data_IF_500103081783
#
_entry.id   IF_500103081783
#
_cell.length_a   1.000
_cell.length_b   1.000
_cell.length_c   1.000
_cell.angle_alpha   90.00
_cell.angle_beta   90.00
_cell.angle_gamma   90.00
#
_symmetry.space_group_name_H-M   'P 1'
#
loop_
_entity.id
_entity.type
_entity.pdbx_description
1 polymer ?
#
# COMPACT_ATOMS: atom_id res chain seq x y z
N UNK A 1 16.14 -15.66 -17.65
CA UNK A 1 17.18 -14.03 -17.74
C UNK A 1 16.79 -13.23 -16.70
N UNK A 2 17.28 -12.40 -16.32
CA UNK A 2 17.33 -11.19 -15.26
C UNK A 2 16.04 -10.13 -15.86
N UNK A 3 16.12 -10.00 -17.23
CA UNK A 3 14.92 -9.09 -17.89
C UNK A 3 13.57 -9.81 -17.59
N UNK A 4 13.91 -11.12 -18.18
CA UNK A 4 12.20 -12.27 -17.83
C UNK A 4 12.12 -12.42 -16.93
N UNK A 5 12.95 -12.07 -15.76
CA UNK A 5 12.08 -12.55 -14.47
C UNK A 5 11.84 -10.70 -14.11
N UNK A 6 12.20 -10.34 -14.07
CA UNK A 6 11.54 -8.65 -14.09
C UNK A 6 10.69 -8.61 -14.58
N UNK A 7 10.37 -8.72 -15.45
CA UNK A 7 9.12 -8.65 -16.38
C UNK A 7 7.82 -9.29 -15.77
N UNK A 8 8.23 -10.67 -15.37
CA UNK A 8 6.82 -11.11 -14.79
C UNK A 8 7.00 -10.63 -13.30
N UNK A 9 7.68 -10.07 -13.06
CA UNK A 9 7.13 -9.47 -11.45
C UNK A 9 6.67 -8.38 -11.59
N UNK A 10 6.87 -7.64 -12.67
CA UNK A 10 6.21 -6.42 -12.78
C UNK A 10 4.95 -6.94 -13.45
N UNK A 11 4.01 -7.74 -14.04
CA UNK A 11 2.79 -8.47 -14.24
C UNK A 11 2.00 -9.09 -13.31
N UNK A 12 2.61 -9.37 -11.93
CA UNK A 12 2.08 -9.65 -10.73
C UNK A 12 1.35 -8.49 -10.20
N UNK A 13 0.31 -8.75 -9.81
CA UNK A 13 -0.47 -8.05 -9.73
C UNK A 13 -0.16 -7.88 -8.11
N UNK A 14 0.70 -6.90 -6.80
CA UNK A 14 0.32 -7.14 -5.51
C UNK A 14 -0.87 -6.34 -5.03
N UNK A 15 -1.42 -7.14 -4.29
CA UNK A 15 -2.57 -6.65 -3.67
C UNK A 15 -2.22 -5.51 -2.66
N UNK A 16 -2.29 -4.11 -2.84
CA UNK A 16 -2.50 -3.37 -2.24
C UNK A 16 -2.86 -2.30 -1.40
N UNK A 17 -4.23 -3.26 -1.56
CA UNK A 17 -5.62 -2.82 -1.03
C UNK A 17 -5.62 -2.87 0.27
N UNK A 18 -5.69 -1.83 1.49
CA UNK A 18 -5.55 -2.73 2.80
C UNK A 18 -4.29 -1.87 3.58
N UNK A 19 -3.22 -1.72 2.68
CA UNK A 19 -1.66 -1.64 2.34
C UNK A 19 -1.73 -0.07 3.03
N UNK A 20 -0.73 0.41 4.05
CA UNK A 20 -0.33 1.83 4.63
C UNK A 20 -0.14 2.18 3.20
N UNK A 21 0.09 4.12 3.07
CA UNK A 21 0.55 4.60 2.08
C UNK A 21 1.80 4.48 1.72
N UNK A 22 2.45 4.47 2.61
CA UNK A 22 4.20 4.69 2.97
C UNK A 22 4.42 3.51 1.80
N UNK A 23 3.86 1.95 1.98
CA UNK A 23 4.49 0.66 2.00
C UNK A 23 3.83 1.17 0.17
N UNK A 24 2.41 1.36 0.29
CA UNK A 24 2.08 1.24 -1.22
C UNK A 24 3.28 2.17 -2.17
N UNK A 25 3.83 3.53 -1.69
CA UNK A 25 4.56 4.39 -2.43
C UNK A 25 6.14 3.17 -2.63
N UNK A 26 6.20 3.19 -1.64
CA UNK A 26 7.97 2.26 -1.95
C UNK A 26 7.37 0.98 -3.03
N UNK A 27 6.68 0.42 -3.21
CA UNK A 27 6.30 -0.88 -4.23
C UNK A 27 6.05 -0.24 -5.45
N UNK A 28 5.17 1.22 -5.32
CA UNK A 28 5.19 1.75 -6.76
C UNK A 28 6.70 2.49 -7.51
N UNK A 29 7.77 3.13 -6.41
CA UNK A 29 8.77 3.58 -6.66
C UNK A 29 9.58 2.72 -7.40
N UNK A 30 9.50 1.19 -6.35
CA UNK A 30 10.37 -0.12 -7.10
C UNK A 30 9.97 -0.44 -8.58
N UNK A 31 8.16 -0.32 -8.61
CA UNK A 31 8.14 -0.75 -9.84
C UNK A 31 8.53 0.22 -11.26
N UNK A 32 8.20 1.46 -11.00
CA UNK A 32 9.28 2.68 -12.12
C UNK A 32 10.44 2.47 -12.18
N UNK A 33 11.20 2.49 -11.43
CA UNK A 33 12.71 1.78 -11.29
C UNK A 33 13.13 0.62 -12.43
N UNK A 34 11.98 -0.40 -11.51
CA UNK A 34 12.02 -1.82 -12.60
C UNK A 34 11.64 -1.50 -14.28
N UNK A 35 10.98 -0.88 -14.41
CA UNK A 35 10.65 -0.56 -15.89
C UNK A 35 11.89 0.72 -16.68
N UNK A 36 12.60 0.99 -16.02
CA UNK A 36 13.39 2.20 -16.50
C UNK A 36 14.47 1.23 -16.45
N UNK A 37 14.76 0.00 -15.74
CA UNK A 37 15.88 -0.76 -16.14
C UNK A 37 15.77 -1.83 -17.33
N UNK A 38 14.06 -2.05 -17.23
CA UNK A 38 14.06 -3.18 -18.65
C UNK A 38 14.15 -1.78 -19.66
N UNK A 39 13.58 -0.92 -20.14
CA UNK A 39 13.66 0.34 -21.17
C UNK A 39 14.93 0.16 -21.62
N UNK A 40 16.09 0.54 -20.24
CA UNK A 40 17.49 0.93 -20.73
C UNK A 40 18.26 -0.35 -21.06
N UNK A 41 17.65 -1.87 -20.51
CA UNK A 41 18.55 -2.93 -21.27
C UNK A 41 17.82 -3.16 -22.44
N UNK A 42 16.96 -2.88 -22.49
CA UNK A 42 16.38 -2.47 -24.55
C UNK A 42 16.78 -2.08 -25.15
N UNK A 43 17.55 -0.48 -24.88
CA UNK A 43 17.97 0.27 -25.42
C UNK A 43 19.48 -0.12 -25.99
N UNK A 44 20.16 -1.01 -24.86
CA UNK A 44 21.59 -1.71 -25.22
C UNK A 44 21.31 -2.79 -26.16
N UNK A 45 20.29 -3.68 -26.00
CA UNK A 45 20.06 -5.25 -26.94
C UNK A 45 19.73 -4.39 -28.12
N UNK A 46 19.56 -3.83 -28.46
CA UNK A 46 19.01 -2.40 -29.71
C UNK A 46 19.65 -2.25 -30.54
N UNK A 47 21.17 -1.56 -29.60
CA UNK A 47 22.09 -0.48 -30.20
C UNK A 47 23.20 -1.91 -30.30
N UNK A 48 23.48 -1.87 -32.03
CA UNK A 48 24.46 -2.96 -32.69
C UNK A 48 26.11 -2.31 -32.33
N UNK A 49 26.39 -1.08 -31.76
CA UNK A 49 27.58 -0.51 -31.41
C UNK A 49 27.62 -0.74 -29.91
N UNK A 50 27.04 -1.22 -28.95
CA UNK A 50 26.64 -1.58 -27.75
C UNK A 50 27.96 -2.00 -26.99
N UNK A 51 28.80 -1.79 -25.92
CA UNK A 51 29.61 -1.46 -25.35
C UNK A 51 29.82 -2.75 -24.28
N UNK A 52 30.82 -3.63 -23.95
CA UNK A 52 30.67 -4.20 -23.32
C UNK A 52 30.36 -3.80 -21.22
N UNK A 53 31.00 -2.78 -21.36
CA UNK A 53 30.43 -1.67 -20.04
C UNK A 53 28.87 -1.67 -19.98
N UNK A 54 27.93 -0.84 -21.34
CA UNK A 54 26.75 -0.68 -21.15
C UNK A 54 26.11 -2.43 -21.30
N UNK A 55 26.34 -2.89 -22.08
CA UNK A 55 25.77 -4.16 -21.43
C UNK A 55 25.85 -4.55 -20.04
N UNK A 56 26.72 -4.50 -19.07
CA UNK A 56 26.90 -5.29 -18.02
C UNK A 56 26.69 -4.37 -16.69
N UNK A 57 26.51 -2.72 -16.95
CA UNK A 57 25.84 -1.34 -16.61
C UNK A 57 23.77 -2.20 -16.66
N UNK A 58 23.72 -2.11 -17.80
CA UNK A 58 22.48 -2.68 -17.85
C UNK A 58 21.79 -3.98 -17.70
N UNK A 59 22.72 -5.12 -17.31
CA UNK A 59 22.14 -6.39 -16.53
C UNK A 59 22.38 -5.78 -14.82
N UNK A 60 23.65 -5.21 -14.11
CA UNK A 60 23.42 -4.89 -13.00
C UNK A 60 22.13 -4.20 -12.82
N UNK A 61 21.68 -3.22 -13.72
CA UNK A 61 20.65 -1.99 -12.94
C UNK A 61 19.31 -3.02 -12.99
N UNK A 62 18.82 -4.41 -13.82
CA UNK A 62 18.05 -5.20 -13.97
C UNK A 62 18.11 -5.98 -12.84
N UNK A 63 18.93 -6.64 -12.18
CA UNK A 63 19.45 -7.18 -10.82
C UNK A 63 18.60 -6.48 -10.08
N UNK A 64 19.49 -5.31 -9.89
CA UNK A 64 19.40 -4.29 -8.30
C UNK A 64 17.74 -4.27 -8.37
N UNK A 65 17.32 -3.81 -9.73
CA UNK A 65 15.66 -3.14 -9.29
C UNK A 65 14.92 -4.35 -9.48
N UNK A 66 15.51 -5.29 -9.67
CA UNK A 66 14.78 -6.89 -9.23
C UNK A 66 14.79 -6.71 -7.92
N UNK A 67 15.96 -6.95 -7.58
CA UNK A 67 15.94 -7.55 -5.91
C UNK A 67 14.61 -5.89 -5.00
N UNK A 68 15.10 -4.80 -5.29
CA UNK A 68 14.20 -3.77 -4.99
C UNK A 68 12.55 -4.24 -5.08
N UNK A 69 11.92 -4.76 -6.75
CA UNK A 69 10.94 -4.59 -6.22
C UNK A 69 10.48 -5.74 -5.37
N UNK A 70 11.04 -6.99 -5.16
CA UNK A 70 10.82 -8.00 -4.28
C UNK A 70 10.93 -7.46 -2.75
N UNK A 71 12.16 -6.96 -2.76
CA UNK A 71 11.93 -6.30 -0.72
C UNK A 71 10.84 -5.22 -0.81
N UNK A 72 10.29 -4.64 -1.97
CA UNK A 72 8.90 -3.29 -1.95
C UNK A 72 8.10 -4.52 -1.24
N UNK A 73 7.85 -5.26 -2.21
CA UNK A 73 6.85 -6.42 -1.82
C UNK A 73 6.55 -6.84 -0.60
N UNK A 74 7.68 -7.62 -0.58
CA UNK A 74 7.71 -8.12 1.27
C UNK A 74 7.52 -7.39 2.35
N UNK A 75 7.82 -5.66 1.71
CA UNK A 75 7.32 -4.72 2.85
C UNK A 75 6.63 -3.94 2.87
N UNK A 76 5.35 -4.50 2.11
CA UNK A 76 4.01 -3.86 2.14
C UNK A 76 3.16 -4.26 3.80
N UNK A 77 2.94 -3.20 4.21
CA UNK A 77 2.35 -3.37 5.30
C UNK A 77 0.78 -3.30 6.21
N UNK A 78 0.36 -4.27 6.39
CA UNK A 78 -1.29 -3.28 6.66
C UNK A 78 -1.69 -2.32 7.62
N UNK A 79 -2.48 -1.43 7.23
CA UNK A 79 -3.37 -0.38 7.85
C UNK A 79 -3.75 -0.88 9.24
N UNK A 80 -3.34 -0.66 10.43
CA UNK A 80 -3.56 -0.99 11.60
C UNK A 80 -4.77 -0.39 12.07
N UNK A 81 -6.15 -1.26 12.19
CA UNK A 81 -7.48 -1.21 12.35
C UNK A 81 -8.02 -1.34 13.51
N UNK A 82 -6.98 -1.87 14.37
CA UNK A 82 -7.75 -2.14 15.77
C UNK A 82 -7.98 -0.71 16.46
N UNK A 83 -7.06 0.54 16.44
CA UNK A 83 -7.81 2.07 17.38
C UNK A 83 -9.44 2.42 16.86
N UNK A 84 -10.01 2.01 15.94
CA UNK A 84 -11.00 1.90 14.85
C UNK A 84 -12.31 1.58 15.85
N UNK A 85 -11.92 0.03 16.33
CA UNK A 85 -12.97 -0.78 17.02
C UNK A 85 -13.47 -0.07 18.09
N UNK A 86 -12.63 0.06 19.59
CA UNK A 86 -13.05 0.98 20.45
C UNK A 86 -13.81 2.37 20.05
N UNK A 87 -13.33 3.14 19.22
CA UNK A 87 -14.17 4.36 18.86
C UNK A 87 -15.36 4.38 18.08
N UNK A 88 -15.70 3.54 17.22
CA UNK A 88 -16.92 3.05 16.91
C UNK A 88 -17.80 2.56 18.29
N UNK A 89 -17.27 1.84 18.90
CA UNK A 89 -18.24 0.89 20.21
C UNK A 89 -18.51 2.57 21.15
N UNK A 90 -17.74 3.48 21.04
CA UNK A 90 -17.59 4.12 22.06
C UNK A 90 -18.83 5.43 21.60
N UNK A 91 -18.21 5.62 20.26
CA UNK A 91 -19.41 6.46 19.62
C UNK A 91 -21.09 5.83 19.55
N UNK A 92 -21.27 4.93 19.70
CA UNK A 92 -22.34 3.88 19.50
C UNK A 92 -23.16 4.07 20.90
N UNK A 93 -22.09 3.53 21.82
CA UNK A 93 -22.35 4.22 23.17
C UNK A 93 -23.24 5.22 23.27
N UNK A 94 -22.69 6.24 22.97
CA UNK A 94 -22.59 8.05 23.47
C UNK A 94 -24.26 8.03 22.54
N UNK A 95 -24.29 7.66 21.35
CA UNK A 95 -25.51 8.05 20.68
C UNK A 95 -26.39 7.46 21.41
N UNK A 96 -26.53 5.66 22.37
CA UNK A 96 -27.97 5.28 22.69
C UNK A 96 -27.82 6.02 24.04
N UNK A 97 -26.84 6.43 24.72
CA UNK A 97 -27.10 7.47 25.95
C UNK A 97 -28.17 8.96 25.76
N UNK A 98 -27.60 9.44 24.61
CA UNK A 98 -28.19 11.03 24.08
C UNK A 98 -29.76 10.61 23.51
N UNK A 99 -29.99 9.22 22.83
CA UNK A 99 -31.34 8.81 22.35
C UNK A 99 -32.05 8.48 23.66
N UNK A 100 -31.19 8.27 24.69
CA UNK A 100 -32.30 7.55 26.43
C UNK A 100 -32.01 8.97 27.34
N UNK A 101 -31.39 10.29 26.56
CA UNK A 101 -31.89 11.60 27.23
C UNK A 101 -32.49 12.30 26.57
N UNK A 102 -32.73 12.39 24.55
CA UNK A 102 -33.32 13.18 24.13
C UNK A 102 -35.36 12.22 24.50
N UNK A 103 -35.47 11.56 24.66
CA UNK A 103 -36.66 11.32 25.36
C UNK A 103 -37.05 12.17 26.76
N UNK A 104 -36.09 12.32 27.73
CA UNK A 104 -36.37 12.78 29.36
C UNK A 104 -36.46 14.50 29.01
N UNK A 105 -37.51 15.12 27.79
CA UNK A 105 -37.34 16.51 28.11
C UNK A 105 -38.76 16.47 29.32
N UNK A 106 -38.74 17.48 30.30
CA UNK A 106 -39.58 18.06 31.18
C UNK A 106 -40.77 17.11 31.54
N UNK A 107 -40.52 15.78 31.48
CA UNK A 107 -42.15 15.05 31.75
C UNK A 107 -41.80 13.60 32.57
N UNK A 108 -40.89 13.62 33.31
CA UNK A 108 -40.58 12.65 34.70
C UNK A 108 -41.20 13.30 35.70
N UNK A 109 -42.17 13.90 36.21
CA UNK A 109 -43.47 13.91 36.99
C UNK A 109 -42.53 14.32 38.45
N UNK A 110 -43.13 15.63 38.91
CA UNK A 110 -43.20 16.13 39.97
C UNK A 110 -44.53 15.31 40.80
N UNK A 111 -44.95 14.02 40.51
CA UNK A 111 -46.65 13.99 40.75
C UNK A 111 -46.80 12.39 41.92
N UNK A 112 -46.15 12.37 42.35
CA UNK A 112 -46.63 10.64 43.73
C UNK A 112 -46.50 11.17 45.03
N UNK A 113 -45.96 12.11 45.39
CA UNK A 113 -46.83 12.27 46.87
C UNK A 113 -47.87 13.66 47.19
N UNK A 114 -49.36 12.68 47.01
CA UNK A 114 -50.35 13.60 47.43
C UNK A 114 -50.28 13.13 48.48
#
# INVERSE_FOLDING_TARGET
PAKEGLSQELNKDAATAGKTDASKQAYEEAKQQAQEALNKADEVINNANASETEVNEAKQKLEDAKQKLEEAKAGLTDVNKQPLIPAKEGLSQELNKDAATAGKTDASKQAYEH
#
